data_IF_051097914714
#
_entry.id   IF_051097914714
#
_cell.length_a   1.000
_cell.length_b   1.000
_cell.length_c   1.000
_cell.angle_alpha   90.00
_cell.angle_beta   90.00
_cell.angle_gamma   90.00
#
_symmetry.space_group_name_H-M   'P 1'
#
loop_
_entity.id
_entity.type
_entity.pdbx_description
1 polymer ?
#
# COMPACT_ATOMS: atom_id res chain seq x y z
N UNK A 1 -0.43 23.14 16.78
CA UNK A 1 0.13 21.76 15.53
C UNK A 1 1.13 21.48 16.76
N UNK A 2 1.33 20.65 17.07
CA UNK A 2 2.85 19.58 17.86
C UNK A 2 3.91 19.50 16.32
N UNK A 3 4.75 20.16 16.29
CA UNK A 3 5.63 20.34 15.11
C UNK A 3 6.05 18.29 14.55
N UNK A 4 6.09 18.33 12.93
CA UNK A 4 6.44 17.39 12.87
C UNK A 4 7.83 17.15 13.44
N UNK A 5 8.36 15.22 13.60
CA UNK A 5 9.47 15.62 14.41
C UNK A 5 10.46 15.58 13.03
N UNK A 6 11.66 16.01 13.35
CA UNK A 6 13.20 16.17 12.49
C UNK A 6 13.26 14.80 11.90
N UNK A 7 13.71 14.68 10.77
CA UNK A 7 13.72 13.66 9.43
C UNK A 7 15.53 13.43 9.89
N UNK A 8 15.38 12.89 11.56
CA UNK A 8 17.14 12.02 11.57
C UNK A 8 16.72 10.28 11.66
N UNK A 9 15.50 10.09 11.24
CA UNK A 9 15.77 8.44 11.22
C UNK A 9 16.24 7.79 9.89
N UNK A 10 16.63 6.53 9.13
CA UNK A 10 16.83 5.91 8.12
C UNK A 10 14.83 6.55 7.11
N UNK A 11 15.70 7.37 5.97
CA UNK A 11 14.36 7.17 5.35
C UNK A 11 14.23 6.35 4.69
N UNK A 12 13.23 5.78 4.75
CA UNK A 12 12.54 4.56 3.68
C UNK A 12 12.29 4.82 2.54
N UNK A 13 13.30 3.95 1.59
CA UNK A 13 12.83 4.83 0.09
C UNK A 13 11.60 3.77 -0.23
N UNK A 14 10.37 5.01 -0.28
CA UNK A 14 9.51 4.54 -1.24
C UNK A 14 9.36 4.56 -2.83
N UNK A 15 10.40 4.77 -3.81
CA UNK A 15 10.08 5.20 -5.28
C UNK A 15 9.31 6.32 -4.76
N UNK A 16 9.02 6.83 -4.33
CA UNK A 16 8.18 8.20 -4.49
C UNK A 16 8.91 9.58 -3.77
N UNK A 17 9.37 10.80 -3.78
CA UNK A 17 9.93 11.91 -2.97
C UNK A 17 8.73 12.33 -2.00
N UNK A 18 8.98 12.71 -0.74
CA UNK A 18 8.32 12.57 0.13
C UNK A 18 6.74 13.66 0.03
N UNK A 19 7.35 15.27 -1.20
CA UNK A 19 6.38 15.57 -1.37
C UNK A 19 5.05 15.40 -1.79
N UNK A 20 5.32 13.84 -2.47
CA UNK A 20 4.29 13.08 -2.54
C UNK A 20 3.60 11.95 -1.89
N UNK A 21 3.52 12.02 -0.80
CA UNK A 21 3.15 11.35 0.31
C UNK A 21 2.58 12.58 0.89
N UNK A 22 3.16 13.44 1.24
CA UNK A 22 3.00 14.60 2.10
C UNK A 22 1.57 15.46 1.64
N UNK A 23 1.76 15.32 -0.26
CA UNK A 23 0.37 16.03 -0.70
C UNK A 23 -1.01 14.99 -0.54
N UNK A 24 -0.63 13.75 -0.60
CA UNK A 24 -1.43 12.57 -0.50
C UNK A 24 -2.26 12.76 0.62
N UNK A 25 -1.62 12.85 1.91
CA UNK A 25 -1.52 12.76 3.51
C UNK A 25 -2.76 13.92 3.35
N UNK A 26 -2.42 15.11 3.26
CA UNK A 26 -3.10 16.52 3.23
C UNK A 26 -4.31 16.33 2.51
N UNK A 27 -4.39 15.94 0.96
CA UNK A 27 -5.54 15.90 0.57
C UNK A 27 -6.64 15.01 1.11
N UNK A 28 -6.57 13.73 1.45
CA UNK A 28 -7.35 12.81 1.53
C UNK A 28 -7.80 13.31 2.98
N UNK A 29 -6.78 13.70 4.02
CA UNK A 29 -7.61 14.31 5.23
C UNK A 29 -8.24 15.58 5.32
N UNK A 30 -8.26 16.37 4.40
CA UNK A 30 -8.88 17.45 3.99
C UNK A 30 -10.28 17.07 3.62
N UNK A 31 -10.52 15.93 2.84
CA UNK A 31 -11.36 15.28 2.54
C UNK A 31 -12.31 14.82 3.81
N UNK A 32 -12.00 14.34 4.48
CA UNK A 32 -12.22 13.33 5.80
C UNK A 32 -10.98 12.98 6.93
N UNK A 33 -11.52 13.60 7.95
CA UNK A 33 -9.86 13.25 9.17
C UNK A 33 -9.93 12.07 9.38
N UNK A 34 -8.76 11.95 9.49
CA UNK A 34 -8.62 10.60 9.48
C UNK A 34 -8.66 9.33 8.12
N UNK A 35 -9.15 9.60 7.44
CA UNK A 35 -9.29 9.12 5.94
C UNK A 35 -7.88 8.60 6.07
N UNK A 36 -6.51 9.37 5.83
CA UNK A 36 -5.60 8.81 5.75
C UNK A 36 -4.44 8.55 6.99
N UNK A 37 -4.19 7.20 7.91
CA UNK A 37 -3.52 7.45 8.84
C UNK A 37 -1.63 6.95 8.77
N UNK A 38 -0.83 7.67 9.47
CA UNK A 38 0.66 6.96 9.55
C UNK A 38 0.53 6.23 11.00
N UNK A 39 1.19 4.61 10.40
CA UNK A 39 1.45 4.40 11.88
C UNK A 39 3.46 3.98 11.63
N UNK A 40 3.82 4.19 12.67
CA UNK A 40 4.94 4.50 13.29
C UNK A 40 5.19 2.96 14.13
N UNK A 41 6.30 2.03 14.01
CA UNK A 41 6.51 0.74 14.62
C UNK A 41 8.45 1.43 15.17
N UNK A 42 8.71 1.76 16.78
CA UNK A 42 9.56 2.11 17.13
C UNK A 42 10.36 0.60 18.42
N UNK A 43 11.19 0.70 18.19
CA UNK A 43 12.14 0.03 19.29
C UNK A 43 13.19 0.59 19.84
N UNK A 44 12.84 0.30 21.33
CA UNK A 44 14.33 1.28 21.98
C UNK A 44 14.86 2.98 21.30
N UNK A 45 13.24 3.54 21.34
CA UNK A 45 13.36 4.82 20.40
C UNK A 45 13.97 4.50 18.91
N UNK A 46 14.31 3.65 18.30
CA UNK A 46 14.67 3.90 16.77
C UNK A 46 13.56 3.55 16.23
N UNK A 47 12.95 3.85 15.15
CA UNK A 47 12.04 3.68 13.83
C UNK A 47 12.58 2.40 13.22
N UNK A 48 11.72 1.70 12.91
CA UNK A 48 11.76 0.32 12.39
C UNK A 48 10.82 -0.06 11.20
N UNK A 49 9.55 0.93 11.19
CA UNK A 49 8.77 0.55 10.31
C UNK A 49 7.57 1.32 10.18
N UNK A 50 7.02 1.80 9.16
CA UNK A 50 6.25 3.10 8.84
C UNK A 50 4.91 2.83 8.08
N UNK A 51 3.79 2.18 8.16
CA UNK A 51 2.92 2.41 7.33
C UNK A 51 1.76 3.11 6.63
N UNK A 52 0.91 3.30 5.52
CA UNK A 52 0.20 4.18 5.42
C UNK A 52 -1.32 3.39 5.69
N UNK A 53 -2.52 3.80 6.35
CA UNK A 53 -3.47 3.29 6.22
C UNK A 53 -4.72 4.24 5.57
N UNK A 54 -5.43 3.86 4.38
CA UNK A 54 -6.49 4.28 3.85
C UNK A 54 -8.06 3.96 3.64
N UNK A 55 -8.84 4.85 4.54
CA UNK A 55 -10.26 4.28 4.80
C UNK A 55 -10.74 4.57 3.47
N UNK A 56 -11.86 4.07 2.69
CA UNK A 56 -12.78 4.44 1.89
C UNK A 56 -14.11 5.31 2.42
N UNK A 57 -14.66 6.21 1.47
CA UNK A 57 -15.69 6.67 1.76
C UNK A 57 -16.10 6.53 2.47
N UNK A 58 -17.12 5.15 2.75
CA UNK A 58 -18.03 4.55 3.28
C UNK A 58 -17.82 3.80 4.95
N UNK A 59 -16.12 3.75 4.96
CA UNK A 59 -15.44 2.77 5.75
C UNK A 59 -16.09 1.50 5.69
N UNK A 60 -16.54 1.32 4.70
CA UNK A 60 -16.50 -0.04 4.31
C UNK A 60 -15.21 -1.34 4.51
N UNK A 61 -14.37 -0.31 3.80
CA UNK A 61 -12.99 -1.09 3.33
C UNK A 61 -11.76 0.02 3.73
N UNK A 62 -10.54 -0.98 4.33
CA UNK A 62 -10.02 -0.15 4.29
C UNK A 62 -8.66 -0.55 3.67
N UNK A 63 -7.12 0.23 3.33
CA UNK A 63 -6.08 -0.54 2.35
C UNK A 63 -5.19 -0.23 3.39
N UNK A 64 -4.26 -0.99 3.53
CA UNK A 64 -2.61 -0.25 3.57
C UNK A 64 -2.05 -0.25 2.13
N UNK A 65 -1.79 1.23 1.77
CA UNK A 65 -1.40 1.77 0.60
C UNK A 65 0.25 1.58 0.44
N UNK A 66 0.84 2.33 1.63
CA UNK A 66 2.42 1.71 1.65
C UNK A 66 2.68 1.77 2.85
N UNK A 67 4.02 1.37 2.14
CA UNK A 67 5.07 1.15 3.52
C UNK A 67 6.40 0.46 3.57
N UNK A 68 7.12 1.00 4.61
CA UNK A 68 8.32 0.10 4.52
C UNK A 68 8.91 -0.48 5.86
N UNK A 69 9.78 -1.21 6.16
CA UNK A 69 10.41 -1.52 7.24
C UNK A 69 11.96 -1.68 7.09
N UNK A 70 12.90 -0.93 8.22
CA UNK A 70 14.13 -1.06 8.07
C UNK A 70 14.76 -3.03 7.98
N UNK A 71 16.00 -2.77 7.19
CA UNK A 71 16.67 -3.90 6.81
C UNK A 71 17.23 -4.42 7.97
N UNK A 72 17.80 -3.52 9.03
CA UNK A 72 18.02 -4.75 10.09
C UNK A 72 16.99 -4.80 11.03
N UNK A 73 17.23 -5.47 12.54
CA UNK A 73 16.52 -5.72 14.03
C UNK A 73 14.71 -6.48 13.48
N UNK A 74 14.83 -7.11 12.54
CA UNK A 74 13.87 -8.01 11.59
C UNK A 74 13.20 -9.49 12.73
N UNK A 75 14.73 -9.01 14.00
CA UNK A 75 13.77 -10.21 14.98
C UNK A 75 12.83 -9.46 15.41
N UNK A 76 12.20 -8.57 16.14
CA UNK A 76 11.57 -8.21 16.59
C UNK A 76 10.27 -8.11 15.76
N UNK A 77 10.45 -8.19 14.07
CA UNK A 77 8.96 -8.36 13.59
C UNK A 77 8.46 -6.44 13.27
N UNK A 78 8.93 -5.94 13.27
CA UNK A 78 8.18 -4.05 13.33
C UNK A 78 7.53 -4.06 12.27
N UNK A 79 7.21 -4.38 10.83
CA UNK A 79 6.32 -4.42 9.65
C UNK A 79 4.88 -5.51 10.57
N UNK A 80 5.14 -6.21 10.55
CA UNK A 80 4.02 -7.45 11.30
C UNK A 80 3.38 -6.84 12.81
N UNK A 81 4.19 -6.52 13.39
CA UNK A 81 3.50 -5.30 14.70
C UNK A 81 2.57 -4.77 14.20
N UNK A 82 2.99 -3.63 12.90
CA UNK A 82 1.80 -2.64 12.32
C UNK A 82 0.86 -2.79 11.76
N UNK A 83 1.15 -4.09 10.70
CA UNK A 83 -0.31 -4.92 10.22
C UNK A 83 -1.20 -5.21 11.71
N UNK A 84 -0.63 -6.02 12.20
CA UNK A 84 -1.62 -6.07 13.28
C UNK A 84 -2.16 -5.06 14.17
N UNK A 85 -1.75 -3.71 14.28
CA UNK A 85 -2.06 -2.66 14.91
C UNK A 85 -3.33 -2.18 14.16
N UNK A 86 -2.98 -2.12 12.45
CA UNK A 86 -3.85 -1.24 11.84
C UNK A 86 -5.00 -2.35 11.01
N UNK A 87 -4.84 -3.86 11.67
CA UNK A 87 -5.97 -4.49 11.72
C UNK A 87 -7.11 -4.35 12.65
N UNK A 88 -6.43 -4.09 13.77
CA UNK A 88 -7.40 -3.79 15.05
C UNK A 88 -7.59 -2.55 14.83
N UNK A 89 -7.19 -1.76 14.62
CA UNK A 89 -8.04 -0.07 14.55
C UNK A 89 -8.54 -0.55 13.80
N UNK A 90 -9.11 -1.28 12.06
CA UNK A 90 -9.59 -1.38 11.40
C UNK A 90 -10.91 -1.98 11.77
N UNK A 91 -10.76 -3.01 12.63
CA UNK A 91 -11.81 -3.99 13.10
C UNK A 91 -12.71 -2.81 13.97
N UNK A 92 -11.80 -1.82 14.80
CA UNK A 92 -12.47 -0.94 15.57
C UNK A 92 -13.08 0.19 14.79
N UNK A 93 -13.46 -0.14 13.94
CA UNK A 93 -13.61 1.28 13.26
C UNK A 93 -14.81 0.90 12.34
N UNK A 94 -15.16 -0.87 12.64
CA UNK A 94 -16.27 -1.93 11.79
C UNK A 94 -15.82 -1.85 10.37
N UNK A 95 -14.85 -1.77 9.49
CA UNK A 95 -14.43 -2.33 8.35
C UNK A 95 -14.43 -3.67 8.32
N UNK A 96 -15.46 -3.76 7.20
CA UNK A 96 -15.37 -5.44 6.55
C UNK A 96 -14.67 -6.41 5.93
N UNK A 97 -13.72 -5.00 5.75
CA UNK A 97 -12.18 -5.69 4.76
C UNK A 97 -11.14 -4.99 4.78
N UNK A 98 -10.25 -5.77 5.13
CA UNK A 98 -8.61 -5.36 5.53
C UNK A 98 -8.26 -5.36 4.09
N UNK A 99 -7.60 -4.57 3.37
CA UNK A 99 -7.12 -5.26 1.78
C UNK A 99 -5.21 -4.99 2.16
N UNK A 100 -4.78 -5.56 1.87
CA UNK A 100 -3.50 -5.48 1.57
C UNK A 100 -2.38 -5.34 0.21
N UNK A 101 -3.70 -4.65 -0.62
CA UNK A 101 -3.17 -4.54 -1.76
C UNK A 101 -2.52 -5.59 -3.06
N UNK A 102 -2.05 -5.30 -3.94
CA UNK A 102 -1.96 -6.30 -4.73
C UNK A 102 -1.03 -7.19 -4.47
N UNK A 103 -0.78 -8.34 -4.47
CA UNK A 103 0.57 -9.32 -4.54
C UNK A 103 1.44 -9.48 -5.79
N UNK A 104 2.69 -9.86 -6.26
CA UNK A 104 2.64 -10.48 -7.18
C UNK A 104 2.38 -11.74 -8.10
N UNK A 105 2.37 -11.97 -9.17
CA UNK A 105 1.48 -13.12 -10.12
C UNK A 105 2.48 -14.35 -9.87
N UNK A 106 3.79 -14.41 -9.74
CA UNK A 106 4.81 -15.40 -9.82
C UNK A 106 4.09 -16.10 -8.06
N UNK A 107 4.35 -17.50 -7.96
CA UNK A 107 4.12 -18.48 -7.02
C UNK A 107 5.61 -19.21 -6.62
N UNK A 108 6.34 -19.09 -7.39
CA UNK A 108 7.68 -19.38 -7.39
C UNK A 108 8.24 -19.04 -6.23
N UNK A 109 8.79 -20.26 -5.01
CA UNK A 109 8.97 -19.83 -4.05
C UNK A 109 10.70 -19.04 -3.75
N UNK A 110 11.15 -19.27 -5.14
CA UNK A 110 12.61 -18.68 -4.84
C UNK A 110 12.54 -17.40 -6.11
N UNK A 111 11.20 -16.97 -6.41
CA UNK A 111 11.05 -16.09 -6.81
C UNK A 111 11.15 -14.67 -6.45
N UNK A 112 11.66 -13.35 -6.73
CA UNK A 112 12.19 -11.60 -6.15
C UNK A 112 10.56 -11.61 -5.23
N UNK A 113 9.29 -12.08 -5.72
CA UNK A 113 8.37 -11.37 -5.40
C UNK A 113 7.85 -12.31 -3.74
N UNK A 114 7.56 -13.61 -3.87
CA UNK A 114 7.74 -14.56 -3.11
C UNK A 114 7.31 -14.36 -1.20
N UNK A 115 8.58 -13.64 -1.04
CA UNK A 115 8.61 -13.08 0.34
C UNK A 115 7.05 -12.21 0.87
N UNK A 116 7.12 -11.07 -0.12
CA UNK A 116 6.21 -10.49 -0.28
C UNK A 116 4.21 -10.91 -0.31
N UNK A 117 4.70 -11.69 -1.08
CA UNK A 117 3.04 -12.58 -0.86
C UNK A 117 3.24 -13.68 0.33
N UNK A 118 3.93 -14.14 0.93
CA UNK A 118 4.06 -14.93 2.19
C UNK A 118 3.66 -13.53 3.35
N UNK A 119 4.29 -12.88 3.51
CA UNK A 119 4.30 -11.91 4.27
C UNK A 119 2.65 -11.29 4.39
N UNK A 120 2.10 -11.12 3.02
CA UNK A 120 0.95 -10.44 3.17
C UNK A 120 -0.13 -11.66 3.43
N UNK A 121 -0.01 -13.38 3.16
CA UNK A 121 -0.73 -14.07 2.95
C UNK A 121 -0.81 -14.44 4.70
N UNK A 122 0.82 -14.77 5.40
CA UNK A 122 0.90 -14.79 6.77
C UNK A 122 -0.22 -13.38 7.46
N UNK A 123 -0.93 -12.86 7.42
CA UNK A 123 -1.99 -11.86 8.28
C UNK A 123 -3.03 -13.22 8.27
N UNK A 124 -3.10 -14.00 7.76
CA UNK A 124 -4.78 -14.93 7.26
C UNK A 124 -5.55 -14.43 6.27
N UNK A 125 -5.38 -13.15 5.88
CA UNK A 125 -5.63 -12.98 4.46
C UNK A 125 -5.75 -14.23 3.18
N UNK A 126 -6.41 -13.91 1.87
CA UNK A 126 -6.14 -14.53 1.02
C UNK A 126 -6.09 -14.14 -0.29
N UNK A 127 -5.37 -14.01 -1.72
CA UNK A 127 -5.29 -13.40 -2.65
C UNK A 127 -6.56 -14.05 -3.19
N UNK A 128 -6.89 -12.61 -3.77
CA UNK A 128 -7.92 -12.17 -4.80
C UNK A 128 -8.24 -11.94 -6.11
N UNK A 129 -8.30 -12.83 -7.18
CA UNK A 129 -8.12 -11.96 -8.64
C UNK A 129 -9.36 -11.23 -9.15
N UNK A 130 -8.82 -10.17 -9.49
CA UNK A 130 -10.00 -9.22 -9.80
C UNK A 130 -11.03 -9.29 -11.30
N UNK A 131 -11.40 -9.07 -11.91
CA UNK A 131 -11.67 -8.74 -12.97
C UNK A 131 -10.80 -7.96 -14.19
N UNK A 132 -10.01 -7.40 -13.72
CA UNK A 132 -8.68 -6.54 -14.08
C UNK A 132 -9.58 -5.19 -14.75
N UNK A 133 -9.01 -4.67 -15.61
CA UNK A 133 -8.41 -3.41 -16.80
C UNK A 133 -10.22 -3.84 -17.99
N UNK A 134 -11.11 -2.69 -17.91
CA UNK A 134 -11.44 -2.28 -18.90
C UNK A 134 -10.96 -1.33 -19.56
N UNK A 135 -11.10 -1.45 -21.09
CA UNK A 135 -10.95 -0.42 -22.06
C UNK A 135 -11.86 -0.11 -22.54
N UNK A 136 -12.35 1.13 -22.77
CA UNK A 136 -13.19 2.46 -23.70
C UNK A 136 -12.57 3.01 -24.44
N UNK A 137 -12.13 2.65 -25.97
CA UNK A 137 -11.55 4.00 -26.84
C UNK A 137 -12.20 4.57 -27.35
N UNK A 138 -12.06 6.08 -26.53
CA UNK A 138 -12.42 7.22 -27.03
C UNK A 138 -12.62 7.69 -28.53
N UNK A 139 -13.70 8.29 -29.15
CA UNK A 139 -13.34 8.67 -30.64
C UNK A 139 -12.15 9.03 -30.96
N UNK A 140 -11.70 9.59 -32.05
CA UNK A 140 -10.58 9.98 -32.65
C UNK A 140 -10.12 9.40 -33.31
N UNK A 141 -9.06 9.58 -34.36
CA UNK A 141 -8.15 8.39 -34.72
C UNK A 141 -6.90 8.02 -34.41
N UNK A 142 -6.75 9.20 -33.55
CA UNK A 142 -5.66 9.13 -32.54
C UNK A 142 -5.80 8.26 -30.98
N UNK A 143 -6.88 7.89 -30.65
CA UNK A 143 -7.01 7.33 -29.60
C UNK A 143 -7.51 5.84 -30.29
N UNK A 144 -8.11 5.90 -31.18
CA UNK A 144 -8.34 4.42 -31.73
C UNK A 144 -6.84 3.80 -32.32
N UNK A 145 -5.86 4.16 -32.75
CA UNK A 145 -4.44 3.69 -33.07
C UNK A 145 -4.03 3.85 -32.18
N UNK A 146 -3.45 4.23 -30.87
CA UNK A 146 -3.02 4.10 -29.89
C UNK A 146 -3.41 2.81 -29.22
N UNK A 147 -4.97 2.64 -29.03
CA UNK A 147 -5.42 1.35 -28.37
C UNK A 147 -5.27 0.23 -29.49
N UNK A 148 -5.14 0.25 -30.60
CA UNK A 148 -5.00 -0.79 -31.40
C UNK A 148 -2.98 -0.96 -31.37
N UNK A 149 -2.08 -0.10 -31.16
CA UNK A 149 -1.21 -0.22 -31.02
C UNK A 149 -0.80 -1.30 -29.82
N UNK A 150 -1.58 -0.85 -28.29
CA UNK A 150 -1.53 -1.47 -27.15
C UNK A 150 -1.70 -2.90 -27.38
N UNK A 151 -2.68 -3.27 -28.01
CA UNK A 151 -3.55 -4.48 -27.79
C UNK A 151 -2.93 -5.00 -28.64
N UNK A 152 -1.91 -5.13 -29.92
CA UNK A 152 -0.94 -5.47 -30.45
C UNK A 152 0.20 -6.19 -29.82
N UNK A 153 0.53 -4.73 -29.49
CA UNK A 153 1.85 -5.02 -28.39
C UNK A 153 1.55 -5.92 -26.85
N UNK A 154 -0.14 -5.67 -26.20
CA UNK A 154 -0.02 -7.04 -25.09
C UNK A 154 0.20 -8.26 -25.96
N UNK A 155 -0.70 -8.48 -26.87
CA UNK A 155 -0.44 -10.19 -27.70
C UNK A 155 0.26 -10.63 -27.80
N UNK A 156 1.56 -10.28 -28.01
CA UNK A 156 2.87 -10.41 -28.36
C UNK A 156 3.70 -11.15 -27.35
N UNK A 157 3.40 -10.54 -26.29
CA UNK A 157 3.64 -11.49 -24.73
C UNK A 157 2.73 -13.05 -24.78
#
# INVERSE_FOLDING_TARGET
MPAAPAPDGPAFDLGRPLGYYQRQYAALNAERPGRMRLYTARYEGELLAAHTLLAAPDGGRVWYQTGASADHRREVRPSNALQWRMMCDALAAGAGVYDMRGVPDGLDPDGHGYGLLRWKTGTGGEAVETVGEWELPLQGTVNKTLHRAMHAYLTRR
#
